data_IF_683474119653
#
_entry.id   IF_683474119653
#
_cell.length_a   1.000
_cell.length_b   1.000
_cell.length_c   1.000
_cell.angle_alpha   90.00
_cell.angle_beta   90.00
_cell.angle_gamma   90.00
#
_symmetry.space_group_name_H-M   'P 1'
#
loop_
_entity.id
_entity.type
_entity.pdbx_description
1 polymer ?
#
# COMPACT_ATOMS: atom_id res chain seq x y z
N UNK A 1 41.34 -58.94 67.93
CA UNK A 1 40.07 -58.22 67.48
C UNK A 1 40.22 -57.05 68.15
N UNK A 2 40.63 -56.28 67.00
CA UNK A 2 39.94 -54.69 67.02
C UNK A 2 41.26 -54.39 66.02
N UNK A 3 40.38 -54.30 64.89
CA UNK A 3 40.81 -53.97 63.27
C UNK A 3 41.09 -52.58 63.49
N UNK A 4 42.51 -51.92 63.17
CA UNK A 4 43.18 -50.60 62.57
C UNK A 4 42.79 -49.85 61.23
N UNK A 5 42.30 -49.47 60.90
CA UNK A 5 41.28 -48.98 59.42
C UNK A 5 42.81 -48.04 59.40
N UNK A 6 43.31 -47.98 57.97
CA UNK A 6 43.90 -46.61 57.76
C UNK A 6 43.29 -45.89 57.31
N UNK A 7 44.09 -44.40 57.97
CA UNK A 7 43.48 -43.22 57.39
C UNK A 7 43.67 -42.92 56.43
N UNK A 8 42.33 -42.48 55.24
CA UNK A 8 43.01 -42.15 53.53
C UNK A 8 43.52 -40.59 53.38
N UNK A 9 44.73 -40.70 52.44
CA UNK A 9 45.55 -39.99 52.54
C UNK A 9 44.91 -37.86 51.79
N UNK A 10 43.53 -37.98 51.93
CA UNK A 10 42.85 -36.68 51.25
C UNK A 10 43.12 -35.76 52.32
N UNK A 11 44.21 -35.73 53.51
CA UNK A 11 43.80 -34.74 54.06
C UNK A 11 44.79 -33.70 54.36
N UNK A 12 45.34 -33.51 53.26
CA UNK A 12 46.57 -32.69 52.71
C UNK A 12 45.93 -32.05 51.14
N UNK A 13 45.17 -31.14 51.17
CA UNK A 13 44.49 -29.59 50.22
C UNK A 13 43.83 -29.22 50.99
N UNK A 14 44.15 -28.27 51.91
CA UNK A 14 43.50 -27.28 52.00
C UNK A 14 44.64 -25.55 51.70
N UNK A 15 43.96 -25.63 50.52
CA UNK A 15 44.87 -24.90 49.47
C UNK A 15 44.02 -24.06 48.68
N UNK A 16 43.43 -22.87 48.43
CA UNK A 16 42.48 -22.00 47.40
C UNK A 16 41.30 -22.72 47.39
N UNK A 17 40.47 -21.70 47.97
CA UNK A 17 38.82 -20.92 47.47
C UNK A 17 38.65 -20.24 46.79
N UNK A 18 38.61 -20.44 45.47
CA UNK A 18 38.85 -19.09 44.66
C UNK A 18 37.50 -18.10 44.36
N UNK A 19 36.49 -17.99 45.31
CA UNK A 19 35.63 -17.34 45.57
C UNK A 19 35.67 -16.26 46.31
N UNK A 20 36.14 -15.44 46.63
CA UNK A 20 35.72 -14.15 47.49
C UNK A 20 34.76 -13.36 46.70
N UNK A 21 33.58 -12.87 46.75
CA UNK A 21 32.63 -12.18 46.17
C UNK A 21 32.87 -10.27 46.49
N UNK A 22 32.78 -9.60 45.54
CA UNK A 22 33.33 -8.35 45.57
C UNK A 22 32.51 -7.59 46.71
N UNK A 23 32.94 -6.68 47.44
CA UNK A 23 31.74 -6.20 47.89
C UNK A 23 30.70 -5.28 47.44
N UNK A 24 29.87 -5.18 47.93
CA UNK A 24 28.68 -4.36 46.54
C UNK A 24 29.01 -3.20 47.67
N UNK A 25 29.24 -2.33 46.56
CA UNK A 25 29.21 -0.75 46.79
C UNK A 25 28.13 -0.19 46.36
N UNK A 26 26.97 -0.04 47.68
CA UNK A 26 25.75 0.40 47.08
C UNK A 26 25.64 1.85 46.74
N UNK A 27 26.61 2.33 46.05
CA UNK A 27 26.49 3.60 45.82
C UNK A 27 26.11 4.22 44.40
N UNK A 28 26.26 3.49 43.36
CA UNK A 28 26.07 3.37 41.54
C UNK A 28 24.22 3.26 41.94
N UNK A 29 23.60 2.77 42.13
CA UNK A 29 22.03 2.21 42.05
C UNK A 29 21.71 3.28 42.56
N UNK A 30 21.65 4.20 43.79
CA UNK A 30 20.81 5.45 43.88
C UNK A 30 21.19 6.61 43.09
N UNK A 31 22.22 7.03 42.50
CA UNK A 31 22.52 7.64 41.07
C UNK A 31 22.04 7.59 40.02
N UNK A 32 21.67 6.28 39.40
CA UNK A 32 20.96 6.00 38.36
C UNK A 32 19.33 5.99 38.33
N UNK A 33 18.71 5.57 39.86
CA UNK A 33 17.76 5.77 39.64
C UNK A 33 17.05 7.45 39.97
N UNK A 34 18.68 8.19 40.54
CA UNK A 34 18.07 9.34 40.81
C UNK A 34 18.13 10.31 39.60
N UNK A 35 18.90 9.69 38.25
CA UNK A 35 18.78 10.23 36.82
C UNK A 35 17.92 10.24 36.18
N UNK A 36 17.20 8.77 36.49
CA UNK A 36 15.90 7.87 36.15
C UNK A 36 14.48 9.06 36.04
N UNK A 37 14.42 9.14 37.24
CA UNK A 37 13.76 10.04 38.22
C UNK A 37 14.06 11.52 37.56
N UNK A 38 14.78 11.99 37.61
CA UNK A 38 15.01 13.75 36.88
C UNK A 38 14.89 13.90 35.62
N UNK A 39 14.93 12.13 34.83
CA UNK A 39 14.50 12.46 33.36
C UNK A 39 13.34 12.25 33.15
N UNK A 40 12.56 11.67 33.76
CA UNK A 40 11.30 11.63 33.89
C UNK A 40 10.28 12.82 34.06
N UNK A 41 10.67 13.83 35.50
CA UNK A 41 10.35 14.44 35.45
C UNK A 41 10.54 15.80 34.80
N UNK A 42 11.63 16.13 34.18
CA UNK A 42 11.83 17.00 33.45
C UNK A 42 11.18 16.63 32.00
N UNK A 43 10.30 15.13 31.49
CA UNK A 43 9.68 15.24 30.60
C UNK A 43 8.28 15.14 30.50
N UNK A 44 8.22 15.08 31.99
CA UNK A 44 6.47 15.60 31.98
C UNK A 44 6.34 16.95 32.30
N UNK A 45 6.87 17.79 32.99
CA UNK A 45 7.05 19.26 32.70
C UNK A 45 7.05 19.93 31.01
N UNK A 46 7.98 19.52 30.58
CA UNK A 46 7.91 19.86 28.96
C UNK A 46 6.62 19.36 28.25
N UNK A 47 6.27 18.14 28.45
CA UNK A 47 5.25 18.00 28.03
C UNK A 47 3.61 18.58 28.41
N UNK A 48 3.88 19.05 29.94
CA UNK A 48 3.00 20.24 30.32
C UNK A 48 2.57 21.59 29.58
N UNK A 49 4.26 21.96 29.74
CA UNK A 49 4.29 23.22 28.35
C UNK A 49 3.93 23.13 27.55
N UNK A 50 3.96 22.36 26.82
CA UNK A 50 3.77 21.66 25.26
C UNK A 50 2.18 22.28 25.32
N UNK A 51 1.39 21.48 25.89
CA UNK A 51 0.17 21.58 26.24
C UNK A 51 -0.59 22.99 26.23
N UNK A 52 0.05 23.85 26.56
CA UNK A 52 -0.29 25.15 27.47
C UNK A 52 -0.41 26.36 26.24
N UNK A 53 0.99 26.05 25.43
CA UNK A 53 0.78 27.08 24.14
C UNK A 53 0.79 26.81 23.29
N UNK A 54 0.16 24.81 22.96
CA UNK A 54 -0.68 25.12 21.61
C UNK A 54 -2.16 25.57 21.15
N UNK A 55 -2.54 26.78 21.91
CA UNK A 55 -3.75 27.26 21.82
C UNK A 55 -3.23 29.28 22.07
N UNK A 56 -2.75 29.69 20.97
CA UNK A 56 -2.69 31.21 20.71
C UNK A 56 -3.47 31.06 19.60
N UNK A 57 -4.59 30.90 18.99
CA UNK A 57 -5.21 31.35 17.71
C UNK A 57 -5.73 32.98 17.92
N UNK A 58 -5.27 33.37 17.22
CA UNK A 58 -5.06 35.02 16.78
C UNK A 58 -6.83 35.15 16.43
N UNK A 59 -7.23 36.27 17.44
CA UNK A 59 -8.33 36.64 17.07
C UNK A 59 -9.00 37.33 15.90
N UNK A 60 -9.67 36.45 14.89
CA UNK A 60 -9.83 36.89 13.95
C UNK A 60 -10.94 37.95 14.02
N UNK A 61 -11.20 39.48 13.65
CA UNK A 61 -12.23 40.02 13.66
C UNK A 61 -13.88 39.97 13.14
N UNK A 62 -14.79 39.73 13.77
CA UNK A 62 -16.03 39.65 13.63
C UNK A 62 -16.48 40.43 12.27
N UNK A 63 -17.29 39.56 11.11
CA UNK A 63 -17.71 40.42 9.87
C UNK A 63 -18.96 41.32 10.20
N UNK A 64 -18.83 42.86 9.94
CA UNK A 64 -19.72 43.49 10.10
C UNK A 64 -21.25 42.99 9.65
N UNK A 65 -22.03 42.62 10.47
CA UNK A 65 -23.80 42.43 9.89
C UNK A 65 -24.33 43.63 9.55
N UNK A 66 -25.18 43.81 8.32
CA UNK A 66 -25.28 43.89 7.56
C UNK A 66 -26.69 43.70 7.73
N UNK A 67 -28.23 44.52 8.27
CA UNK A 67 -29.89 43.82 8.51
C UNK A 67 -30.14 43.41 7.24
N UNK A 68 -30.55 41.98 7.16
CA UNK A 68 -31.20 41.17 6.29
C UNK A 68 -32.91 42.03 6.04
N UNK A 69 -32.86 42.63 4.97
CA UNK A 69 -33.91 42.73 3.97
C UNK A 69 -35.27 41.14 3.93
N UNK A 70 -36.26 41.06 4.59
CA UNK A 70 -37.65 39.96 4.59
C UNK A 70 -37.37 38.93 3.32
N UNK A 71 -36.63 37.94 3.54
CA UNK A 71 -36.91 36.89 2.09
C UNK A 71 -38.48 36.43 2.39
N UNK A 72 -38.95 36.48 1.39
CA UNK A 72 -40.13 35.54 0.99
C UNK A 72 -39.97 34.34 1.06
N UNK A 73 -40.95 33.61 2.06
CA UNK A 73 -41.62 32.38 2.15
C UNK A 73 -41.10 31.60 1.54
N UNK A 74 -40.64 30.94 0.44
CA UNK A 74 -40.91 29.65 -0.24
C UNK A 74 -39.62 28.89 -0.95
N UNK A 75 -39.11 28.75 0.35
CA UNK A 75 -37.66 27.13 0.51
C UNK A 75 -37.61 26.55 1.91
N UNK A 76 -38.94 26.29 2.42
CA UNK A 76 -38.79 25.44 2.73
C UNK A 76 -38.65 23.72 1.72
N UNK A 77 -37.15 23.82 1.86
CA UNK A 77 -37.06 22.26 1.35
C UNK A 77 -37.62 21.14 2.20
N UNK A 78 -38.55 20.35 2.11
CA UNK A 78 -38.76 19.08 2.63
C UNK A 78 -37.94 18.36 2.28
N UNK A 79 -36.91 17.48 3.66
CA UNK A 79 -36.46 16.59 3.49
C UNK A 79 -37.32 15.70 2.54
N UNK A 80 -36.56 15.17 1.22
CA UNK A 80 -37.67 13.96 0.41
C UNK A 80 -36.95 12.86 1.75
N UNK A 81 -38.15 11.46 1.24
CA UNK A 81 -38.10 10.24 1.95
C UNK A 81 -36.85 9.59 1.06
N UNK A 82 -35.93 9.09 2.03
CA UNK A 82 -34.71 8.08 0.99
C UNK A 82 -35.41 6.88 0.32
N UNK A 83 -36.52 6.92 0.33
CA UNK A 83 -36.58 5.70 -0.78
C UNK A 83 -36.53 6.64 -1.82
N UNK A 84 -37.14 7.51 -1.93
CA UNK A 84 -37.04 8.13 -3.76
C UNK A 84 -35.61 8.56 -4.14
N UNK A 85 -34.45 8.77 -3.54
CA UNK A 85 -32.65 8.91 -3.65
C UNK A 85 -32.50 7.44 -4.15
N UNK A 86 -32.98 6.41 -3.45
CA UNK A 86 -32.72 5.40 -3.70
C UNK A 86 -32.61 4.85 -4.97
N UNK A 87 -33.67 5.03 -5.12
CA UNK A 87 -34.75 4.87 -6.61
C UNK A 87 -33.82 5.37 -7.83
N UNK A 88 -33.75 7.17 -7.46
CA UNK A 88 -32.78 7.87 -8.17
C UNK A 88 -31.21 7.49 -8.44
N UNK A 89 -30.66 6.99 -7.26
CA UNK A 89 -29.38 6.13 -7.21
C UNK A 89 -29.15 5.08 -8.26
N UNK A 90 -30.52 4.01 -8.10
CA UNK A 90 -30.26 2.92 -9.33
C UNK A 90 -30.53 3.27 -10.54
N UNK A 91 -31.12 4.41 -10.65
CA UNK A 91 -31.71 4.96 -12.20
C UNK A 91 -30.37 5.39 -12.82
N UNK A 92 -28.91 5.67 -11.96
CA UNK A 92 -27.87 6.84 -12.43
C UNK A 92 -27.01 5.54 -13.19
N UNK A 93 -27.15 4.02 -13.16
CA UNK A 93 -25.78 3.01 -13.44
C UNK A 93 -26.71 2.48 -14.52
N UNK A 94 -25.65 3.01 -15.82
CA UNK A 94 -25.64 2.68 -17.34
C UNK A 94 -25.61 1.02 -16.86
N UNK A 95 -27.06 -0.01 -16.91
CA UNK A 95 -27.04 -1.30 -17.22
C UNK A 95 -26.76 -1.88 -18.83
N UNK A 96 -25.01 -2.14 -19.15
CA UNK A 96 -24.66 -2.71 -20.32
C UNK A 96 -25.40 -4.25 -20.36
N UNK A 97 -26.42 -3.79 -21.08
CA UNK A 97 -26.55 -5.17 -21.86
C UNK A 97 -26.00 -5.02 -22.95
N UNK A 98 -25.51 -6.59 -22.84
CA UNK A 98 -24.58 -7.34 -23.94
C UNK A 98 -25.68 -8.70 -24.46
N UNK A 99 -25.57 -8.69 -25.50
CA UNK A 99 -25.97 -9.90 -26.82
C UNK A 99 -25.39 -11.15 -27.13
N UNK A 100 -25.54 -11.99 -26.70
CA UNK A 100 -24.79 -13.63 -26.70
C UNK A 100 -25.31 -13.64 -28.26
N UNK A 101 -24.25 -13.88 -29.26
CA UNK A 101 -24.69 -14.11 -30.54
C UNK A 101 -24.35 -15.52 -30.52
N UNK A 102 -24.49 -16.47 -31.38
CA UNK A 102 -24.08 -17.57 -31.90
C UNK A 102 -24.20 -17.70 -33.18
N UNK A 103 -22.74 -17.65 -33.67
CA UNK A 103 -22.94 -17.81 -35.19
C UNK A 103 -21.76 -19.13 -35.61
N UNK A 104 -22.35 -19.91 -35.62
CA UNK A 104 -22.05 -21.53 -35.93
C UNK A 104 -21.57 -21.87 -34.26
N UNK A 105 -20.50 -22.71 -34.34
CA UNK A 105 -20.52 -23.43 -33.16
C UNK A 105 -19.77 -22.43 -31.89
N UNK A 106 -19.25 -21.08 -32.26
CA UNK A 106 -18.81 -20.10 -31.69
C UNK A 106 -19.49 -19.30 -30.84
N UNK A 107 -19.78 -19.22 -29.73
CA UNK A 107 -20.38 -18.08 -28.70
C UNK A 107 -19.45 -16.67 -28.65
N UNK A 108 -20.20 -15.70 -29.02
CA UNK A 108 -19.99 -14.13 -29.47
C UNK A 108 -20.80 -13.53 -27.89
N UNK A 109 -19.90 -12.47 -27.62
CA UNK A 109 -20.73 -11.78 -27.00
C UNK A 109 -20.71 -10.12 -26.91
N UNK A 110 -21.34 -9.30 -27.72
CA UNK A 110 -21.54 -8.26 -27.89
C UNK A 110 -22.80 -7.41 -27.63
N UNK A 111 -22.30 -5.92 -27.94
CA UNK A 111 -22.97 -4.75 -27.43
C UNK A 111 -23.65 -4.01 -28.64
N UNK A 112 -23.16 -4.24 -29.65
CA UNK A 112 -24.35 -4.25 -31.20
C UNK A 112 -25.48 -5.25 -31.28
N UNK A 113 -26.73 -5.47 -31.83
CA UNK A 113 -27.19 -6.31 -32.54
C UNK A 113 -26.51 -7.57 -33.19
N UNK A 114 -27.23 -8.73 -32.99
CA UNK A 114 -26.51 -9.51 -34.02
C UNK A 114 -26.88 -9.50 -35.70
N UNK A 115 -25.57 -8.90 -36.11
CA UNK A 115 -26.03 -9.17 -38.30
C UNK A 115 -26.31 -10.68 -38.40
N UNK A 116 -27.63 -10.52 -38.56
CA UNK A 116 -28.13 -11.58 -39.89
C UNK A 116 -28.48 -12.81 -39.25
N UNK A 117 -28.18 -12.93 -37.51
CA UNK A 117 -28.31 -14.64 -36.95
C UNK A 117 -29.38 -14.64 -36.09
N UNK A 118 -30.08 -15.99 -35.77
CA UNK A 118 -31.04 -16.11 -34.84
C UNK A 118 -30.95 -15.25 -33.41
N UNK A 119 -31.74 -14.50 -32.86
CA UNK A 119 -31.43 -13.71 -31.57
C UNK A 119 -32.12 -15.03 -30.32
N UNK A 120 -31.18 -15.42 -29.89
CA UNK A 120 -31.76 -16.18 -28.24
C UNK A 120 -31.56 -14.59 -27.16
N UNK A 121 -32.26 -13.97 -26.69
CA UNK A 121 -32.29 -12.99 -25.19
C UNK A 121 -32.27 -13.98 -24.21
N UNK A 122 -30.92 -13.82 -23.78
CA UNK A 122 -31.28 -13.95 -22.61
C UNK A 122 -30.48 -12.78 -21.53
N UNK A 123 -30.96 -12.04 -20.79
CA UNK A 123 -30.25 -11.25 -19.99
C UNK A 123 -29.50 -12.14 -19.05
N UNK A 124 -28.60 -12.09 -18.24
CA UNK A 124 -27.87 -12.44 -17.23
C UNK A 124 -27.28 -11.32 -16.73
N UNK A 125 -27.98 -10.80 -15.40
CA UNK A 125 -27.36 -9.81 -14.46
C UNK A 125 -26.13 -10.29 -13.90
N UNK A 126 -25.07 -10.29 -14.12
CA UNK A 126 -23.72 -10.50 -13.80
C UNK A 126 -22.77 -9.07 -13.22
N UNK A 127 -23.17 -8.10 -11.86
CA UNK A 127 -22.06 -6.99 -12.07
C UNK A 127 -20.96 -7.89 -11.74
N UNK A 128 -19.50 -8.00 -12.79
CA UNK A 128 -18.38 -7.97 -12.29
C UNK A 128 -17.81 -6.57 -12.99
N UNK A 129 -17.10 -5.82 -12.38
CA UNK A 129 -16.21 -4.84 -12.44
C UNK A 129 -15.04 -5.18 -13.46
N UNK A 130 -15.53 -5.86 -14.87
CA UNK A 130 -14.31 -6.16 -15.94
C UNK A 130 -13.14 -4.20 -16.07
N UNK A 131 -12.46 -4.70 -15.79
CA UNK A 131 -11.48 -3.63 -16.17
C UNK A 131 -11.17 -3.19 -17.35
N UNK A 132 -11.89 -1.91 -17.43
CA UNK A 132 -11.65 -0.97 -19.14
C UNK A 132 -10.34 -1.58 -19.61
N UNK A 133 -10.65 -2.36 -20.48
CA UNK A 133 -9.94 -2.75 -21.72
C UNK A 133 -10.22 -1.42 -22.61
N UNK A 134 -9.24 -0.24 -23.15
CA UNK A 134 -9.59 0.74 -23.42
C UNK A 134 -9.46 -0.06 -25.28
N UNK A 135 -10.72 -0.24 -25.70
CA UNK A 135 -11.12 -0.03 -27.06
C UNK A 135 -9.94 -0.32 -28.00
N UNK A 136 -9.37 -1.10 -28.55
CA UNK A 136 -8.23 -1.02 -29.94
C UNK A 136 -8.59 0.38 -30.83
N UNK A 137 -7.28 1.48 -30.67
CA UNK A 137 -7.35 1.88 -31.81
C UNK A 137 -6.62 0.71 -32.97
N UNK A 138 -6.75 0.63 -33.78
CA UNK A 138 -5.76 -0.14 -35.09
C UNK A 138 -4.71 -0.63 -34.16
N UNK A 139 -4.48 -1.54 -34.16
CA UNK A 139 -3.14 -2.48 -33.66
C UNK A 139 -2.12 -1.42 -34.58
N UNK A 140 -1.10 -0.93 -33.83
CA UNK A 140 0.43 -0.62 -34.38
C UNK A 140 1.02 -2.02 -34.05
N UNK A 141 1.08 -2.33 -35.61
CA UNK A 141 1.47 -3.72 -35.34
C UNK A 141 3.24 -3.12 -34.84
N UNK A 142 3.30 -4.36 -33.95
CA UNK A 142 4.77 -4.19 -32.99
C UNK A 142 5.64 -4.81 -33.64
N UNK A 143 7.06 -4.98 -33.66
CA UNK A 143 7.75 -5.88 -33.82
C UNK A 143 8.79 -5.76 -32.56
N UNK A 144 9.54 -7.03 -32.82
CA UNK A 144 10.76 -7.42 -31.01
C UNK A 144 11.84 -6.79 -32.16
N UNK A 145 12.82 -5.93 -31.68
CA UNK A 145 14.20 -5.83 -31.88
C UNK A 145 15.58 -6.81 -30.70
N UNK A 146 15.54 -7.50 -31.42
CA UNK A 146 16.90 -7.91 -30.45
C UNK A 146 18.58 -7.38 -30.09
N UNK A 147 18.80 -6.85 -29.08
CA UNK A 147 20.07 -6.90 -28.97
C UNK A 147 20.77 -8.44 -28.63
N UNK A 148 22.06 -8.72 -30.08
CA UNK A 148 22.51 -9.41 -29.54
C UNK A 148 24.21 -9.67 -29.27
N UNK A 149 24.27 -10.38 -28.61
CA UNK A 149 25.70 -10.33 -28.16
C UNK A 149 26.79 -11.71 -28.45
N UNK A 150 27.04 -11.75 -29.60
CA UNK A 150 28.29 -12.90 -29.91
C UNK A 150 29.57 -12.77 -29.14
N UNK A 151 29.79 -14.46 -28.95
CA UNK A 151 30.86 -14.77 -28.12
C UNK A 151 32.02 -13.83 -28.50
N UNK A 152 32.04 -13.50 -30.13
CA UNK A 152 33.82 -12.85 -30.54
C UNK A 152 33.47 -11.73 -29.90
N UNK A 153 32.68 -10.95 -28.85
CA UNK A 153 32.66 -9.53 -28.67
C UNK A 153 31.93 -8.89 -29.58
N UNK A 154 31.39 -7.30 -29.40
CA UNK A 154 30.27 -6.68 -29.65
C UNK A 154 29.10 -6.92 -29.48
N UNK A 155 28.10 -6.20 -29.93
CA UNK A 155 26.64 -6.23 -29.95
C UNK A 155 26.06 -5.66 -31.04
N UNK A 156 25.13 -5.88 -31.30
CA UNK A 156 23.99 -5.60 -32.70
C UNK A 156 22.95 -5.80 -32.92
N UNK A 157 22.02 -5.16 -33.47
CA UNK A 157 20.61 -5.61 -33.13
C UNK A 157 20.21 -6.08 -34.53
N UNK A 158 18.99 -6.61 -34.38
CA UNK A 158 18.88 -7.87 -35.24
C UNK A 158 16.83 -8.51 -35.39
N UNK A 159 16.17 -8.03 -36.40
CA UNK A 159 14.81 -8.74 -36.25
C UNK A 159 14.52 -10.05 -35.81
N UNK A 160 15.57 -11.12 -35.91
CA UNK A 160 15.23 -12.47 -35.75
C UNK A 160 16.25 -12.77 -34.53
N UNK A 161 15.68 -13.76 -33.87
CA UNK A 161 16.15 -14.40 -32.81
C UNK A 161 17.53 -14.43 -32.83
N UNK A 162 18.65 -14.22 -31.73
CA UNK A 162 19.93 -14.10 -31.51
C UNK A 162 20.97 -15.74 -31.63
N UNK A 163 19.76 -16.59 -31.43
CA UNK A 163 20.01 -18.06 -30.98
C UNK A 163 20.67 -18.45 -32.94
N UNK A 164 20.02 -18.23 -33.68
CA UNK A 164 20.28 -18.23 -34.82
C UNK A 164 21.02 -17.44 -35.68
N UNK A 165 21.94 -16.79 -35.15
CA UNK A 165 22.81 -15.97 -35.20
C UNK A 165 24.79 -16.33 -33.98
N UNK A 166 24.43 -17.57 -34.07
CA UNK A 166 24.80 -18.26 -32.67
C UNK A 166 25.34 -16.95 -31.68
N UNK A 167 24.39 -16.21 -31.36
CA UNK A 167 24.41 -14.98 -30.59
C UNK A 167 23.64 -15.00 -28.89
N UNK A 168 24.14 -14.31 -27.82
CA UNK A 168 23.05 -14.48 -26.71
C UNK A 168 22.02 -13.07 -26.69
N UNK A 169 21.15 -13.51 -26.24
CA UNK A 169 20.43 -12.13 -26.39
C UNK A 169 20.57 -10.91 -25.23
N UNK A 170 21.11 -10.06 -25.35
CA UNK A 170 21.40 -9.07 -24.32
C UNK A 170 20.14 -8.10 -24.14
N UNK A 171 19.00 -8.14 -24.94
CA UNK A 171 18.01 -7.25 -24.52
C UNK A 171 16.82 -6.84 -25.93
N UNK A 172 15.68 -7.02 -25.56
CA UNK A 172 14.79 -7.18 -26.45
C UNK A 172 13.81 -5.74 -26.22
N UNK A 173 13.76 -5.20 -27.38
CA UNK A 173 12.91 -3.74 -27.69
C UNK A 173 11.38 -3.88 -28.41
N UNK A 174 10.39 -3.51 -28.12
CA UNK A 174 9.23 -3.21 -28.60
C UNK A 174 9.43 -2.00 -29.52
N UNK A 175 9.00 -2.20 -31.02
CA UNK A 175 9.61 -1.27 -31.69
C UNK A 175 7.89 -1.13 -32.82
N UNK A 176 7.84 0.16 -32.96
CA UNK A 176 6.71 0.16 -33.69
C UNK A 176 7.02 -0.28 -35.52
N UNK A 177 6.16 -0.86 -36.06
CA UNK A 177 6.19 -2.10 -37.84
C UNK A 177 6.39 -0.59 -38.53
N UNK A 178 5.71 0.67 -38.43
CA UNK A 178 5.70 1.57 -39.51
C UNK A 178 6.63 2.18 -39.51
N UNK A 179 7.69 1.99 -39.29
CA UNK A 179 9.38 3.11 -39.56
C UNK A 179 10.79 1.60 -39.78
N UNK A 180 11.25 2.93 -40.48
CA UNK A 180 12.67 2.26 -40.97
C UNK A 180 13.80 1.17 -40.32
N UNK A 181 14.49 0.88 -40.29
CA UNK A 181 15.20 -0.29 -39.37
C UNK A 181 16.39 1.16 -38.62
N UNK A 182 16.58 2.04 -39.29
CA UNK A 182 17.56 3.14 -38.73
C UNK A 182 16.55 3.85 -37.54
N UNK A 183 15.85 3.81 -37.69
CA UNK A 183 15.06 4.80 -36.86
C UNK A 183 14.45 3.68 -35.42
N UNK A 184 13.56 2.79 -36.36
CA UNK A 184 13.93 0.98 -34.99
C UNK A 184 15.16 1.39 -33.73
N UNK A 185 16.16 1.37 -34.62
CA UNK A 185 18.18 0.63 -33.79
C UNK A 185 17.71 2.16 -32.80
N UNK A 186 17.19 3.42 -33.37
CA UNK A 186 17.56 4.62 -32.72
C UNK A 186 16.16 4.79 -31.74
N UNK A 187 15.25 3.93 -31.55
CA UNK A 187 14.62 4.09 -30.20
C UNK A 187 14.97 3.27 -29.28
N UNK A 188 15.95 2.28 -29.63
CA UNK A 188 16.02 0.56 -28.95
C UNK A 188 17.20 1.30 -28.57
N UNK A 189 17.96 2.00 -29.47
CA UNK A 189 19.39 2.44 -28.47
C UNK A 189 18.93 3.52 -27.17
N UNK A 190 17.89 4.65 -27.85
CA UNK A 190 17.37 5.39 -26.13
C UNK A 190 17.01 4.72 -25.31
N UNK A 191 16.77 3.51 -25.37
CA UNK A 191 15.89 2.96 -24.25
C UNK A 191 17.19 1.80 -23.52
N UNK A 192 18.36 1.49 -24.49
CA UNK A 192 19.41 1.48 -23.33
C UNK A 192 19.54 2.51 -22.36
N UNK A 193 20.14 3.53 -23.11
CA UNK A 193 20.54 4.85 -21.88
C UNK A 193 19.23 5.17 -20.99
N UNK A 194 18.51 4.61 -21.53
CA UNK A 194 17.27 5.20 -20.08
C UNK A 194 17.54 4.57 -19.00
N UNK A 195 17.79 2.53 -19.54
CA UNK A 195 18.08 2.25 -18.61
C UNK A 195 19.24 2.12 -17.73
N UNK A 196 20.32 2.66 -18.44
CA UNK A 196 21.90 2.62 -17.53
C UNK A 196 21.68 3.87 -17.21
N UNK A 197 21.04 5.15 -17.02
CA UNK A 197 20.51 6.20 -15.84
C UNK A 197 20.05 5.48 -14.91
N UNK A 198 21.05 5.91 -13.87
CA UNK A 198 20.67 5.57 -12.52
C UNK A 198 18.96 6.20 -12.16
N UNK A 199 18.06 5.46 -11.80
CA UNK A 199 16.70 5.91 -11.24
C UNK A 199 16.66 7.39 -11.03
N UNK A 200 16.77 8.14 -12.14
CA UNK A 200 17.02 9.75 -12.16
C UNK A 200 15.05 9.62 -11.97
N UNK A 201 14.36 10.44 -10.87
CA UNK A 201 13.43 9.92 -9.98
C UNK A 201 12.77 11.64 -11.00
N UNK A 202 11.90 11.27 -12.06
CA UNK A 202 11.43 12.39 -12.86
C UNK A 202 10.55 13.30 -11.75
N UNK A 203 10.59 14.30 -11.75
CA UNK A 203 10.03 15.16 -10.86
C UNK A 203 8.69 15.19 -10.44
N UNK A 204 8.36 14.48 -10.07
CA UNK A 204 7.11 13.68 -8.95
C UNK A 204 6.67 15.21 -7.99
N UNK A 205 6.65 16.20 -8.23
CA UNK A 205 6.78 16.90 -7.20
C UNK A 205 5.67 17.45 -6.55
N UNK A 206 4.54 16.85 -7.14
CA UNK A 206 2.87 16.74 -6.99
C UNK A 206 2.40 15.54 -6.52
N UNK A 207 2.87 14.69 -7.05
CA UNK A 207 2.54 13.27 -6.28
C UNK A 207 3.23 12.56 -5.25
N UNK A 208 4.63 12.91 -5.61
CA UNK A 208 5.04 12.50 -4.48
C UNK A 208 4.55 13.20 -2.84
N UNK A 209 4.30 14.13 -3.01
CA UNK A 209 3.47 14.18 -1.54
C UNK A 209 2.39 13.50 -1.18
N UNK A 210 1.52 13.56 -2.33
CA UNK A 210 0.06 13.01 -1.82
C UNK A 210 0.45 11.11 -1.64
N UNK A 211 1.27 10.30 -2.18
CA UNK A 211 1.88 9.17 -2.39
C UNK A 211 2.47 9.10 -0.58
N UNK A 212 3.31 9.77 -0.12
CA UNK A 212 3.38 10.12 0.91
C UNK A 212 2.86 10.19 2.14
N UNK A 213 1.73 11.01 1.99
CA UNK A 213 0.90 11.22 2.76
C UNK A 213 -0.12 10.09 2.99
N UNK A 214 -0.19 9.34 1.73
CA UNK A 214 -1.62 7.89 1.40
C UNK A 214 -0.17 7.01 2.07
N UNK A 215 0.58 7.08 2.22
CA UNK A 215 1.96 5.92 2.83
C UNK A 215 1.61 6.03 4.34
N UNK A 216 1.82 7.07 4.77
CA UNK A 216 1.53 7.72 6.15
C UNK A 216 -0.06 7.60 6.95
N UNK A 217 -0.99 7.63 6.05
CA UNK A 217 -2.24 7.13 6.21
C UNK A 217 -2.36 5.94 6.70
N UNK A 218 -1.26 4.85 5.78
CA UNK A 218 -1.55 3.34 6.04
C UNK A 218 -0.83 2.74 7.07
N UNK A 219 -0.03 3.44 7.19
CA UNK A 219 0.76 3.42 8.61
C UNK A 219 0.29 3.16 10.03
N UNK A 220 -0.41 4.39 10.12
CA UNK A 220 -1.45 4.75 10.93
C UNK A 220 -2.06 3.54 11.17
N UNK A 221 -3.34 3.31 10.36
CA UNK A 221 -4.36 2.71 10.12
C UNK A 221 -3.68 0.66 10.50
N UNK A 222 -2.59 0.78 10.30
CA UNK A 222 -1.89 -0.43 10.85
C UNK A 222 -1.89 -0.89 12.40
N UNK A 223 -1.10 0.66 12.30
CA UNK A 223 -1.15 0.63 14.58
C UNK A 223 -2.60 1.01 15.07
N UNK A 224 -3.55 1.44 14.26
CA UNK A 224 -4.40 0.94 14.80
C UNK A 224 -5.10 -0.07 14.99
N UNK A 225 -4.96 -0.96 14.06
CA UNK A 225 -5.40 -2.20 13.46
C UNK A 225 -4.56 -3.24 14.71
N UNK A 226 -3.27 -3.18 14.54
CA UNK A 226 -2.64 -3.17 15.87
C UNK A 226 -2.89 -3.47 17.25
N UNK A 227 -3.36 -1.96 17.89
CA UNK A 227 -4.12 -1.98 19.04
C UNK A 227 -5.22 -2.67 19.32
N UNK A 228 -5.61 -2.38 18.20
CA UNK A 228 -7.62 -3.23 18.38
C UNK A 228 -6.92 -4.80 18.49
N UNK A 229 -6.27 -5.32 17.95
CA UNK A 229 -5.92 -6.90 17.75
C UNK A 229 -5.35 -7.20 19.24
N UNK A 230 -4.55 -6.59 19.80
CA UNK A 230 -3.83 -6.30 21.16
C UNK A 230 -5.40 -6.20 22.50
N UNK A 231 -5.93 -5.38 22.21
CA UNK A 231 -6.92 -5.09 23.44
C UNK A 231 -8.11 -6.54 22.89
N UNK A 232 -7.91 -6.97 21.51
CA UNK A 232 -9.27 -8.20 21.67
C UNK A 232 -8.66 -9.65 22.06
N UNK A 233 -7.16 -8.97 22.38
CA UNK A 233 -6.77 -10.77 23.20
C UNK A 233 -7.17 -10.46 24.82
N UNK A 234 -7.12 -9.66 25.15
CA UNK A 234 -7.67 -9.54 26.87
C UNK A 234 -9.32 -9.86 26.92
N UNK A 235 -9.21 -10.63 27.75
CA UNK A 235 -10.74 -11.27 28.44
C UNK A 235 -11.87 -9.86 28.41
N UNK A 236 -12.63 -9.08 27.25
CA UNK A 236 -13.76 -8.33 27.43
C UNK A 236 -14.88 -8.77 26.95
N UNK A 237 -16.08 -8.42 27.44
CA UNK A 237 -17.63 -8.24 27.52
C UNK A 237 -17.71 -8.60 25.72
N UNK A 238 -18.93 -9.69 25.41
CA UNK A 238 -19.06 -9.81 24.20
C UNK A 238 -19.70 -8.73 23.55
N UNK A 239 -20.24 -7.99 24.12
CA UNK A 239 -20.71 -6.44 23.49
C UNK A 239 -19.30 -5.77 23.28
N UNK A 240 -18.23 -6.09 23.67
CA UNK A 240 -17.32 -5.29 23.72
C UNK A 240 -16.42 -5.50 22.72
N UNK A 241 -16.11 -7.40 22.70
CA UNK A 241 -15.81 -7.66 21.39
C UNK A 241 -16.45 -7.17 19.75
N UNK A 242 -17.51 -7.21 20.08
CA UNK A 242 -18.37 -6.70 18.47
C UNK A 242 -18.07 -5.31 18.46
N UNK A 243 -17.45 -4.38 18.95
CA UNK A 243 -17.23 -3.28 19.11
C UNK A 243 -16.11 -3.53 18.30
N UNK A 244 -14.88 -4.25 19.00
CA UNK A 244 -13.69 -4.61 18.94
C UNK A 244 -14.05 -4.89 16.89
N UNK A 245 -14.84 -5.51 16.68
CA UNK A 245 -14.71 -6.15 15.15
C UNK A 245 -15.12 -5.47 14.09
N UNK A 246 -16.50 -4.48 14.74
CA UNK A 246 -16.69 -3.30 13.84
C UNK A 246 -15.84 -2.46 13.76
N UNK A 247 -14.82 -2.23 14.92
CA UNK A 247 -13.66 -1.00 14.37
C UNK A 247 -12.52 -1.60 13.90
N UNK A 248 -12.21 -2.94 13.72
CA UNK A 248 -10.81 -3.47 12.45
C UNK A 248 -11.82 -3.36 11.45
N UNK A 249 -12.96 -4.00 10.95
CA UNK A 249 -13.64 -4.02 10.13
C UNK A 249 -13.60 -2.41 9.08
N UNK A 250 -13.98 -1.26 9.44
CA UNK A 250 -13.98 -0.09 9.20
C UNK A 250 -12.34 0.49 9.11
N UNK A 251 -11.02 0.19 9.81
CA UNK A 251 -9.80 0.22 9.55
C UNK A 251 -9.49 -0.50 8.85
N UNK A 252 -9.58 -1.76 8.27
CA UNK A 252 -9.52 -2.33 7.13
C UNK A 252 -10.09 -1.66 5.66
N UNK A 253 -11.77 -1.81 5.72
CA UNK A 253 -12.08 -1.02 5.08
C UNK A 253 -11.63 0.57 4.19
N UNK A 254 -10.75 1.18 5.14
CA UNK A 254 -10.29 1.88 5.02
C UNK A 254 -8.92 1.82 4.14
N UNK A 255 -8.06 0.78 4.84
CA UNK A 255 -6.69 0.64 3.69
C UNK A 255 -7.61 0.07 2.49
N UNK A 256 -8.44 -0.85 2.38
CA UNK A 256 -9.03 -1.05 1.13
C UNK A 256 -9.12 -0.22 -0.07
N UNK A 257 -9.82 0.49 0.67
CA UNK A 257 -9.99 2.32 -0.24
C UNK A 257 -8.70 3.31 -0.59
N UNK A 258 -7.71 3.03 0.70
CA UNK A 258 -6.44 3.70 -0.08
C UNK A 258 -5.57 2.68 -0.87
N UNK A 259 -5.89 1.68 -1.17
CA UNK A 259 -5.07 0.53 -1.50
C UNK A 259 -3.16 -0.02 -1.00
N UNK A 260 -3.68 0.05 0.43
CA UNK A 260 -2.20 -0.44 0.68
C UNK A 260 -3.22 -1.41 1.50
#
# INVERSE_FOLDING_TARGET
MADRDPVPDWAHTAEASPFTPPASSATPTLLIAAAIVAVGVAGFFGHRAWLEDGTAAQPVPAPVVSPAAPLPDELRTEAMPKERRDEQLRQAMPVQTWTRCQVGEQVVYSDSGCGGGVVQRSSADTQAPVSAVPSMPETPSSHTLYRCKPYSGGAFWSTRHCNQQKALVDRMVTVPRNMTLNQKIAIAERSLNKAQSPVQQVPVSQRAVASTDKQAECSRLDEVIRHIDARARQPQSGQEQDRLRARRQKAHDRRFFLHC
#
